data_IF_745209635255
#
_entry.id   IF_745209635255
#
_cell.length_a   1.000
_cell.length_b   1.000
_cell.length_c   1.000
_cell.angle_alpha   90.00
_cell.angle_beta   90.00
_cell.angle_gamma   90.00
#
_symmetry.space_group_name_H-M   'P 1'
#
loop_
_entity.id
_entity.type
_entity.pdbx_description
1 polymer ?
#
# COMPACT_ATOMS: atom_id res chain seq x y z
N UNK A 1 -7.88 6.55 4.94
CA UNK A 1 -7.70 5.42 4.92
C UNK A 1 -7.81 4.60 3.31
N UNK A 2 -6.83 4.29 2.80
CA UNK A 2 -6.80 3.64 1.14
C UNK A 2 -6.37 1.75 0.92
N UNK A 3 -6.56 0.59 2.20
CA UNK A 3 -5.63 -0.12 2.46
C UNK A 3 -5.09 -0.49 1.35
N UNK A 4 -6.24 -1.14 0.35
CA UNK A 4 -6.23 -1.56 -1.13
C UNK A 4 -5.18 -1.04 -1.69
N UNK A 5 -5.53 0.09 -2.15
CA UNK A 5 -4.20 1.02 -2.96
C UNK A 5 -2.61 0.63 -2.33
N UNK A 6 -2.70 0.29 -0.85
CA UNK A 6 -0.97 0.92 -0.43
C UNK A 6 -1.11 -0.89 -0.58
N UNK A 7 -1.58 -2.05 -0.01
CA UNK A 7 -1.63 -3.28 -0.63
C UNK A 7 -0.76 -3.41 -1.75
N UNK A 8 -1.51 -2.98 -2.65
CA UNK A 8 -1.43 -3.62 -4.12
C UNK A 8 -0.35 -2.82 -4.46
N UNK A 9 0.16 -1.81 -4.06
CA UNK A 9 1.66 -1.30 -4.72
C UNK A 9 2.84 -2.34 -4.10
N UNK A 10 2.44 -2.63 -2.45
CA UNK A 10 3.19 -3.56 -1.85
C UNK A 10 3.64 -4.86 -2.48
N UNK A 11 2.25 -5.51 -3.23
CA UNK A 11 2.16 -6.51 -3.83
C UNK A 11 3.42 -6.33 -5.35
N UNK A 12 2.84 -4.99 -5.99
CA UNK A 12 3.66 -5.11 -7.30
C UNK A 12 5.36 -5.00 -7.49
N UNK A 13 5.56 -4.25 -6.19
CA UNK A 13 6.85 -4.08 -5.40
C UNK A 13 7.61 -5.55 -4.91
N UNK A 14 6.79 -5.65 -4.39
CA UNK A 14 7.01 -7.59 -4.29
C UNK A 14 7.21 -8.63 -5.45
N UNK A 15 6.33 -8.21 -6.58
CA UNK A 15 6.46 -8.68 -7.72
C UNK A 15 8.22 -8.57 -8.13
N UNK A 16 8.55 -7.23 -8.23
CA UNK A 16 9.34 -6.58 -9.04
C UNK A 16 10.92 -7.29 -8.26
N UNK A 17 10.64 -6.97 -6.79
CA UNK A 17 12.04 -7.78 -5.98
C UNK A 17 11.89 -9.39 -6.01
N UNK A 18 10.67 -10.26 -6.11
CA UNK A 18 10.98 -11.51 -5.98
C UNK A 18 11.12 -11.80 -7.59
N UNK A 19 11.30 -11.54 -8.47
CA UNK A 19 11.45 -11.77 -9.73
C UNK A 19 13.31 -11.50 -10.01
N UNK A 20 13.64 -10.55 -9.38
CA UNK A 20 15.32 -10.27 -9.60
C UNK A 20 16.13 -11.32 -8.53
N UNK A 21 15.33 -11.53 -7.36
CA UNK A 21 16.47 -12.25 -5.99
C UNK A 21 15.94 -14.04 -5.98
N UNK A 22 14.33 -14.39 -7.18
CA UNK A 22 14.01 -15.35 -7.41
C UNK A 22 13.49 -15.81 -6.29
N UNK A 23 12.89 -14.83 -4.74
CA UNK A 23 12.71 -15.32 -3.60
C UNK A 23 10.67 -14.92 -3.94
N UNK A 24 9.86 -15.80 -4.03
CA UNK A 24 8.26 -15.12 -3.80
C UNK A 24 7.61 -14.84 -2.53
N UNK A 25 8.64 -15.41 -1.57
CA UNK A 25 8.17 -14.77 0.02
C UNK A 25 8.25 -13.47 -0.02
N UNK A 26 9.10 -12.67 -1.16
CA UNK A 26 9.15 -11.28 -0.51
C UNK A 26 8.53 -11.02 -1.22
N UNK A 27 6.87 -10.65 -2.04
CA UNK A 27 6.05 -10.39 -2.70
C UNK A 27 5.02 -10.67 -0.91
N UNK A 28 5.00 -11.17 -0.13
CA UNK A 28 4.08 -11.24 1.07
C UNK A 28 4.96 -10.27 2.16
N UNK A 29 6.28 -10.64 2.33
CA UNK A 29 6.63 -9.40 3.22
C UNK A 29 6.98 -7.98 2.41
N UNK A 30 6.54 -7.64 1.20
CA UNK A 30 6.72 -6.34 0.46
C UNK A 30 5.21 -5.70 0.86
N UNK A 31 3.71 -6.83 0.62
CA UNK A 31 2.62 -6.65 0.93
C UNK A 31 2.47 -6.14 2.34
N UNK A 32 3.03 -6.74 3.57
CA UNK A 32 3.39 -6.31 4.81
C UNK A 32 3.56 -5.78 5.38
N UNK A 33 4.79 -5.11 4.63
CA UNK A 33 5.15 -3.94 5.23
C UNK A 33 4.61 -2.61 4.56
N UNK A 34 3.69 -2.60 3.44
CA UNK A 34 3.00 -1.99 3.48
C UNK A 34 1.82 -1.32 3.85
N UNK A 35 1.21 -2.40 4.48
CA UNK A 35 -0.07 -1.98 5.25
C UNK A 35 0.48 -2.03 6.98
N UNK A 36 1.75 -2.23 7.43
CA UNK A 36 1.91 -2.19 8.82
C UNK A 36 2.22 -0.97 9.46
N UNK A 37 2.65 0.25 8.69
CA UNK A 37 2.17 1.41 9.53
C UNK A 37 1.17 1.39 9.90
N UNK A 38 0.16 1.56 9.14
CA UNK A 38 -1.15 2.17 9.08
C UNK A 38 -1.80 0.84 10.19
N UNK A 39 -1.72 -0.71 10.87
CA UNK A 39 -1.80 -1.43 11.42
C UNK A 39 -1.10 -1.12 13.06
N UNK A 40 -0.53 -0.40 12.86
CA UNK A 40 0.18 0.15 14.25
C UNK A 40 -0.27 1.32 14.48
N UNK A 41 -0.49 2.40 13.45
CA UNK A 41 -0.75 3.49 14.39
C UNK A 41 -2.09 4.12 13.94
N UNK A 42 -2.84 3.22 13.31
CA UNK A 42 -4.72 4.06 13.66
C UNK A 42 -5.09 3.05 14.77
N UNK A 43 -4.52 2.13 15.18
CA UNK A 43 -5.42 1.42 16.47
C UNK A 43 -4.27 2.20 17.76
N UNK A 44 -3.18 2.33 17.82
CA UNK A 44 -2.54 2.96 18.92
C UNK A 44 -2.98 4.13 18.92
N UNK A 45 -3.08 5.25 17.97
CA UNK A 45 -3.26 6.88 17.67
C UNK A 45 -5.10 6.74 18.54
N UNK A 46 -5.81 6.17 18.03
CA UNK A 46 -7.64 6.56 17.58
C UNK A 46 -8.25 5.56 19.12
N UNK A 47 -7.42 4.27 19.67
CA UNK A 47 -8.18 3.96 20.35
C UNK A 47 -7.00 4.17 21.68
N UNK A 48 -5.67 3.64 21.86
CA UNK A 48 -5.00 3.52 22.58
C UNK A 48 -4.97 5.12 23.13
N UNK A 49 -4.62 6.16 22.46
CA UNK A 49 -3.72 7.18 22.68
C UNK A 49 -4.84 8.43 22.22
N UNK A 50 -6.30 7.83 22.15
CA UNK A 50 -7.47 8.72 21.80
C UNK A 50 -7.70 9.69 22.66
N UNK A 51 -7.56 10.16 24.18
CA UNK A 51 -7.73 11.45 24.46
C UNK A 51 -6.44 12.08 24.97
N UNK A 52 -5.37 11.92 23.92
CA UNK A 52 -4.00 12.47 24.23
C UNK A 52 -3.57 13.05 22.54
N UNK A 53 -3.69 11.95 21.68
CA UNK A 53 -3.07 12.48 20.68
C UNK A 53 -3.83 12.26 19.72
N UNK A 54 -4.66 11.02 19.59
CA UNK A 54 -5.84 11.05 18.72
C UNK A 54 -5.63 10.85 17.28
N UNK A 55 -4.14 10.40 16.59
CA UNK A 55 -3.48 10.70 15.52
C UNK A 55 -3.16 8.97 14.79
N UNK A 56 -3.49 8.90 13.51
CA UNK A 56 -2.91 7.75 12.86
C UNK A 56 -2.23 8.04 12.02
N UNK A 57 -1.19 9.01 12.76
CA UNK A 57 0.08 8.93 12.10
C UNK A 57 1.09 9.07 12.77
N UNK A 58 1.54 8.20 13.45
CA UNK A 58 2.80 8.42 14.54
C UNK A 58 4.31 7.38 14.20
N UNK A 59 4.35 6.89 15.09
CA UNK A 59 5.71 5.62 14.99
C UNK A 59 6.02 5.08 13.71
N UNK A 60 5.27 4.45 13.42
CA UNK A 60 4.64 3.33 11.78
C UNK A 60 5.05 4.42 10.49
N UNK A 61 4.78 5.61 10.89
CA UNK A 61 4.76 6.94 9.64
C UNK A 61 5.92 7.28 10.09
N UNK A 62 6.99 7.16 10.70
CA UNK A 62 8.19 7.93 10.83
C UNK A 62 9.00 7.45 10.52
N UNK A 63 10.15 8.32 9.90
CA UNK A 63 11.65 7.47 9.66
C UNK A 63 12.51 6.88 10.09
N UNK A 64 12.50 7.18 11.62
CA UNK A 64 12.91 6.51 12.47
C UNK A 64 12.56 5.31 12.55
N UNK A 65 11.52 4.48 12.65
CA UNK A 65 10.85 3.57 12.49
C UNK A 65 11.27 2.66 10.86
N UNK A 66 10.78 3.55 9.43
CA UNK A 66 11.97 3.14 8.50
C UNK A 66 13.06 2.58 8.94
N UNK A 67 13.76 3.50 9.07
CA UNK A 67 15.25 3.63 8.91
C UNK A 67 15.74 1.55 10.67
N UNK A 68 14.95 1.99 11.11
CA UNK A 68 15.30 0.71 11.94
C UNK A 68 15.12 -0.33 11.61
N UNK A 69 13.92 -0.56 10.40
CA UNK A 69 13.80 -1.75 9.79
C UNK A 69 14.44 -1.96 8.90
N UNK A 70 15.21 -0.94 8.02
CA UNK A 70 16.02 -0.73 7.36
C UNK A 70 17.68 -1.36 7.87
N UNK A 71 17.87 -1.14 8.77
CA UNK A 71 19.18 -1.52 9.81
C UNK A 71 18.94 -3.39 10.30
N UNK A 72 17.86 -3.24 10.64
CA UNK A 72 17.51 -4.60 10.93
C UNK A 72 17.49 -5.35 10.20
N UNK A 73 16.88 -5.17 8.53
CA UNK A 73 16.69 -5.95 7.50
C UNK A 73 18.21 -5.95 6.76
N UNK A 74 19.11 -5.34 7.00
CA UNK A 74 20.76 -5.14 6.12
C UNK A 74 21.36 -6.17 7.25
N UNK A 75 21.04 -6.07 8.94
CA UNK A 75 21.64 -7.17 9.96
C UNK A 75 21.29 -8.90 9.67
N UNK A 76 19.95 -8.79 9.23
CA UNK A 76 19.27 -9.99 8.80
C UNK A 76 20.08 -10.47 7.76
N UNK A 77 20.20 -9.54 6.67
CA UNK A 77 20.52 -10.26 5.54
C UNK A 77 22.26 -10.82 5.54
N UNK A 78 23.10 -9.74 6.56
CA UNK A 78 24.28 -10.25 6.57
C UNK A 78 24.74 -11.33 7.50
N UNK A 79 23.54 -11.93 8.40
CA UNK A 79 23.83 -12.82 8.96
C UNK A 79 23.00 -14.12 8.53
N UNK A 80 22.13 -14.13 7.93
CA UNK A 80 21.11 -15.24 7.25
C UNK A 80 21.15 -15.39 5.34
N UNK A 81 21.57 -14.47 4.97
CA UNK A 81 21.34 -13.86 3.57
C UNK A 81 19.49 -13.75 3.07
N UNK A 82 19.51 -13.19 3.83
CA UNK A 82 17.52 -13.21 4.13
C UNK A 82 17.15 -11.53 3.87
N UNK A 83 15.97 -11.32 2.60
CA UNK A 83 15.81 -10.24 2.46
C UNK A 83 14.34 -9.91 2.85
N UNK A 84 13.56 -10.77 3.97
CA UNK A 84 12.66 -10.82 4.45
C UNK A 84 12.19 -9.09 4.80
N UNK A 85 13.43 -8.89 5.83
CA UNK A 85 13.10 -7.52 6.92
C UNK A 85 13.48 -6.57 5.64
N UNK A 86 14.36 -6.70 4.45
CA UNK A 86 14.64 -5.15 3.74
C UNK A 86 12.92 -5.41 2.45
N UNK A 87 12.48 -6.27 2.63
CA UNK A 87 11.62 -6.27 1.66
C UNK A 87 9.94 -5.51 2.68
N UNK A 88 10.00 -6.28 3.95
CA UNK A 88 9.22 -5.35 4.51
C UNK A 88 9.66 -4.02 4.74
N UNK A 89 10.62 -3.45 4.51
CA UNK A 89 11.22 -2.05 5.20
C UNK A 89 10.58 -1.14 3.11
N UNK A 90 10.60 -2.02 2.20
CA UNK A 90 10.52 -1.07 1.03
C UNK A 90 9.07 -1.09 1.02
N UNK A 91 8.34 -1.60 1.37
CA UNK A 91 6.89 -1.76 1.86
C UNK A 91 6.25 -0.49 2.42
N UNK A 92 7.11 -0.31 3.59
CA UNK A 92 6.55 0.34 4.45
C UNK A 92 6.79 2.04 3.86
N UNK A 93 8.56 1.65 3.41
CA UNK A 93 8.58 3.00 2.06
C UNK A 93 7.66 3.64 1.06
N UNK A 94 6.81 2.18 0.38
CA UNK A 94 6.08 2.62 0.20
C UNK A 94 5.07 3.28 0.52
N UNK A 95 4.37 2.91 1.40
CA UNK A 95 3.15 3.46 2.28
C UNK A 95 3.77 5.42 2.88
N UNK A 96 4.90 5.10 3.13
CA UNK A 96 4.99 6.47 3.66
C UNK A 96 4.85 7.54 2.74
N UNK A 97 5.72 6.84 1.10
CA UNK A 97 5.26 7.93 0.12
C UNK A 97 4.16 8.81 -0.62
N UNK A 98 3.26 7.00 -0.39
CA UNK A 98 1.83 7.16 -1.23
C UNK A 98 0.84 8.07 0.10
N UNK A 99 1.15 8.11 1.12
CA UNK A 99 0.42 8.70 2.16
C UNK A 99 1.81 10.53 2.03
N UNK A 100 2.35 11.08 1.17
CA UNK A 100 3.20 12.21 1.39
C UNK A 100 4.07 12.12 2.89
N UNK A 101 4.42 11.48 3.31
CA UNK A 101 4.70 11.84 4.47
C UNK A 101 5.59 13.16 4.98
N UNK A 102 6.19 13.71 3.54
CA UNK A 102 6.59 14.91 3.89
C UNK A 102 6.01 15.94 3.74
N UNK A 103 4.70 15.66 4.02
CA UNK A 103 4.10 17.17 4.17
C UNK A 103 3.47 17.04 5.62
N UNK A 104 4.02 15.94 6.31
CA UNK A 104 3.98 16.30 8.00
C UNK A 104 5.28 15.87 8.48
N UNK A 105 6.41 16.93 8.27
CA UNK A 105 8.11 16.93 9.01
C UNK A 105 7.92 16.30 10.36
N UNK A 106 6.89 17.20 11.12
CA UNK A 106 7.00 17.12 12.50
C UNK A 106 6.98 15.40 13.04
N UNK A 107 5.95 14.71 12.53
CA UNK A 107 5.95 13.66 12.67
C UNK A 107 6.37 12.48 11.70
N UNK A 108 7.34 12.86 10.65
CA UNK A 108 8.16 11.96 9.73
C UNK A 108 9.50 12.19 10.14
N UNK A 109 9.87 13.19 10.55
CA UNK A 109 11.07 13.50 11.58
C UNK A 109 11.19 12.72 13.20
N UNK A 110 10.23 12.94 13.79
CA UNK A 110 9.98 12.51 14.72
C UNK A 110 11.02 11.22 15.40
N UNK A 111 11.43 11.95 16.69
CA UNK A 111 11.52 13.08 17.51
C UNK A 111 12.49 14.30 17.28
N UNK A 112 12.76 14.72 16.41
CA UNK A 112 13.50 15.25 16.04
C UNK A 112 13.48 16.77 15.57
N UNK A 113 11.91 17.19 15.33
CA UNK A 113 11.34 18.28 15.25
C UNK A 113 10.41 18.70 15.92
N UNK A 114 10.55 18.01 17.29
CA UNK A 114 9.51 17.90 18.33
C UNK A 114 8.69 17.08 18.49
N UNK A 115 7.25 16.76 19.21
CA UNK A 115 6.51 15.90 19.98
C UNK A 115 5.58 15.61 18.81
N UNK A 116 4.97 14.71 18.70
CA UNK A 116 3.87 14.59 17.90
C UNK A 116 2.66 15.33 18.19
N UNK A 117 1.94 16.25 17.20
CA UNK A 117 0.60 16.72 16.97
C UNK A 117 -0.95 16.06 17.71
N UNK A 118 -1.38 16.98 18.22
CA UNK A 118 -2.78 15.97 18.96
C UNK A 118 -3.86 16.36 17.64
N UNK A 119 -4.45 15.53 17.23
CA UNK A 119 -5.59 15.88 16.01
C UNK A 119 -7.04 15.55 16.91
N UNK A 120 -8.29 16.22 16.31
CA UNK A 120 -9.45 15.46 16.64
C UNK A 120 -10.26 14.82 15.76
N UNK A 121 -10.48 13.77 15.97
CA UNK A 121 -11.35 13.05 15.22
C UNK A 121 -12.13 12.43 15.78
N UNK A 122 -13.69 12.68 15.66
CA UNK A 122 -15.19 12.57 15.59
C UNK A 122 -15.49 11.01 15.05
N UNK A 123 -15.11 9.74 15.52
CA UNK A 123 -15.92 8.31 14.77
C UNK A 123 -15.02 8.33 13.47
N UNK A 124 -13.60 8.10 14.09
CA UNK A 124 -12.58 8.19 13.08
C UNK A 124 -12.89 6.74 11.94
N UNK A 125 -12.63 5.36 12.21
CA UNK A 125 -13.31 4.15 11.74
C UNK A 125 -14.35 4.54 11.11
N UNK A 126 -15.53 4.66 11.61
CA UNK A 126 -16.81 4.81 10.88
C UNK A 126 -16.87 5.50 9.60
N UNK A 127 -16.03 7.02 9.75
CA UNK A 127 -15.20 7.44 8.25
C UNK A 127 -14.57 6.83 7.84
N UNK A 128 -13.19 6.05 8.13
CA UNK A 128 -12.40 5.19 7.24
C UNK A 128 -13.35 4.33 6.76
N UNK A 129 -14.03 3.46 7.32
CA UNK A 129 -14.34 2.11 6.69
C UNK A 129 -15.48 2.78 5.33
N UNK A 130 -16.09 3.92 5.38
CA UNK A 130 -16.90 3.95 4.41
C UNK A 130 -16.57 5.20 3.47
N UNK A 131 -15.18 5.75 3.72
CA UNK A 131 -14.47 6.45 2.62
C UNK A 131 -14.05 5.10 1.87
N UNK A 132 -13.30 4.02 2.35
CA UNK A 132 -13.00 2.68 1.89
C UNK A 132 -13.90 2.06 1.17
N UNK A 133 -15.10 1.50 1.62
CA UNK A 133 -16.16 1.17 0.99
C UNK A 133 -16.98 1.83 -0.21
N UNK A 134 -16.97 2.91 -0.24
CA UNK A 134 -17.74 4.37 -1.32
C UNK A 134 -16.31 4.85 -1.71
N UNK A 135 -15.04 3.83 -2.32
CA UNK A 135 -14.52 4.28 -3.20
C UNK A 135 -14.17 3.09 -4.20
N UNK A 136 -14.29 3.70 -5.51
CA UNK A 136 -13.94 2.49 -6.31
C UNK A 136 -12.76 2.39 -6.90
N UNK A 137 -11.90 3.27 -6.35
CA UNK A 137 -10.42 2.46 -6.72
C UNK A 137 -10.09 1.51 -5.84
N UNK A 138 -10.12 1.70 -4.31
CA UNK A 138 -9.96 0.38 -3.12
C UNK A 138 -10.96 -0.98 -4.10
N UNK A 139 -11.60 -0.78 -4.56
CA UNK A 139 -12.59 -2.23 -5.10
C UNK A 139 -11.63 -2.55 -6.02
N UNK A 140 -10.94 -1.76 -6.89
CA UNK A 140 -9.92 -2.86 -8.46
C UNK A 140 -8.79 -3.04 -7.55
N UNK A 141 -8.29 -1.87 -6.91
CA UNK A 141 -7.15 -2.54 -6.08
C UNK A 141 -7.18 -3.75 -5.40
N UNK A 142 -8.11 -3.74 -5.07
CA UNK A 142 -8.37 -4.97 -3.61
C UNK A 142 -8.64 -6.63 -4.78
N UNK A 143 -9.32 -5.97 -5.91
CA UNK A 143 -9.36 -7.39 -7.03
C UNK A 143 -8.21 -7.63 -7.46
N UNK A 144 -7.45 -7.02 -7.81
CA UNK A 144 -5.88 -7.25 -8.37
C UNK A 144 -4.63 -7.63 -7.19
N UNK A 145 -5.38 -6.66 -5.70
CA UNK A 145 -4.55 -7.59 -4.85
C UNK A 145 -4.54 -8.90 -4.87
N UNK A 146 -5.70 -9.25 -4.35
CA UNK A 146 -6.24 -10.77 -4.11
C UNK A 146 -5.72 -11.64 -5.86
N UNK A 147 -5.71 -11.23 -6.74
CA UNK A 147 -5.13 -11.97 -8.27
C UNK A 147 -3.57 -12.04 -8.01
N UNK A 148 -2.60 -11.34 -7.72
CA UNK A 148 -1.72 -11.27 -6.91
C UNK A 148 -1.20 -12.11 -5.75
N UNK A 149 -1.83 -12.08 -4.90
CA UNK A 149 -1.85 -13.02 -3.51
C UNK A 149 -2.01 -14.20 -3.82
N UNK A 150 -3.18 -14.95 -4.48
CA UNK A 150 -3.47 -15.91 -4.60
C UNK A 150 -2.22 -17.03 -5.52
N UNK A 151 -2.05 -16.04 -7.14
CA UNK A 151 -1.29 -16.29 -7.51
C UNK A 151 0.52 -16.38 -6.87
N UNK A 152 0.78 -15.96 -5.80
CA UNK A 152 1.90 -15.88 -5.07
C UNK A 152 1.76 -16.83 -4.12
N UNK A 153 0.74 -17.58 -3.52
CA UNK A 153 0.55 -18.61 -3.12
C UNK A 153 0.77 -19.87 -3.84
N UNK A 154 1.84 -20.70 -3.56
CA UNK A 154 1.65 -22.03 -4.29
C UNK A 154 0.71 -23.46 -3.61
N UNK A 155 0.51 -24.60 -4.42
CA UNK A 155 -0.09 -25.42 -3.88
C UNK A 155 -1.38 -25.45 -3.54
N UNK A 156 -2.19 -24.09 -3.99
CA UNK A 156 -3.47 -24.27 -4.02
C UNK A 156 -4.06 -25.08 -5.29
N UNK A 157 -4.92 -25.37 -5.36
CA UNK A 157 -5.87 -26.19 -6.19
C UNK A 157 -6.33 -25.76 -7.65
N UNK A 158 -6.38 -26.26 -8.78
CA UNK A 158 -6.55 -25.90 -10.40
C UNK A 158 -7.56 -25.00 -10.37
N UNK A 159 -8.70 -25.01 -9.50
CA UNK A 159 -9.26 -24.10 -8.96
C UNK A 159 -9.08 -22.34 -8.90
N UNK A 160 -8.32 -22.49 -7.90
CA UNK A 160 -7.49 -21.65 -7.37
C UNK A 160 -6.65 -20.75 -8.17
N UNK A 161 -6.14 -21.11 -8.84
CA UNK A 161 -4.68 -20.63 -10.13
C UNK A 161 -5.83 -19.76 -10.99
N UNK A 162 -6.90 -20.98 -11.80
CA UNK A 162 -7.88 -20.21 -12.94
C UNK A 162 -8.37 -18.98 -11.52
N UNK A 163 -8.71 -19.18 -10.93
CA UNK A 163 -9.52 -17.65 -10.05
C UNK A 163 -8.45 -16.57 -10.21
N UNK A 164 -7.15 -17.11 -9.54
CA UNK A 164 -6.21 -15.71 -9.64
C UNK A 164 -5.56 -15.40 -10.96
N UNK A 165 -5.81 -15.96 -12.12
CA UNK A 165 -5.25 -15.77 -13.09
C UNK A 165 -6.58 -14.70 -14.04
N UNK A 166 -7.87 -15.47 -13.49
CA UNK A 166 -8.80 -14.81 -14.10
C UNK A 166 -9.42 -13.05 -13.61
N UNK A 167 -8.67 -13.12 -12.05
CA UNK A 167 -8.18 -11.79 -11.20
C UNK A 167 -7.67 -10.72 -11.92
N UNK A 168 -6.05 -11.50 -12.23
CA UNK A 168 -5.62 -10.68 -12.70
C UNK A 168 -5.63 -10.07 -14.13
N UNK A 169 -6.09 -11.11 -14.85
CA UNK A 169 -6.48 -10.53 -16.21
C UNK A 169 -7.74 -9.51 -16.59
N UNK A 170 -8.60 -9.56 -15.22
CA UNK A 170 -9.50 -8.45 -15.91
C UNK A 170 -9.07 -7.38 -15.09
N UNK A 171 -8.60 -7.22 -13.78
CA UNK A 171 -7.97 -6.23 -13.25
C UNK A 171 -6.80 -5.44 -13.65
N UNK A 172 -6.42 -5.58 -14.63
CA UNK A 172 -5.13 -4.94 -15.31
C UNK A 172 -6.18 -4.38 -16.40
N UNK A 173 -6.95 -4.51 -17.07
CA UNK A 173 -7.40 -3.36 -17.63
C UNK A 173 -8.48 -1.85 -17.20
N UNK A 174 -8.87 -2.99 -15.72
CA UNK A 174 -9.76 -1.93 -15.04
C UNK A 174 -8.46 -1.01 -14.40
N UNK A 175 -7.23 -1.37 -13.51
CA UNK A 175 -6.45 0.05 -13.60
C UNK A 175 -5.99 0.88 -14.74
N UNK A 176 -6.34 0.27 -15.98
CA UNK A 176 -5.60 1.07 -16.77
C UNK A 176 -7.14 2.32 -17.39
N UNK A 177 -7.94 1.73 -17.19
CA UNK A 177 -8.95 2.54 -17.05
C UNK A 177 -8.99 3.73 -15.75
N UNK A 178 -8.98 3.11 -14.98
CA UNK A 178 -8.98 3.74 -13.53
C UNK A 178 -7.31 5.14 -13.76
N UNK A 179 -6.66 4.63 -14.45
CA UNK A 179 -5.48 5.65 -13.99
C UNK A 179 -5.97 6.58 -15.35
N UNK A 180 -6.61 6.46 -16.47
CA UNK A 180 -7.03 7.33 -17.46
C UNK A 180 -8.07 8.42 -16.67
N UNK A 181 -8.97 7.48 -15.97
CA UNK A 181 -10.12 8.35 -15.04
C UNK A 181 -9.78 9.25 -14.20
N UNK A 182 -8.53 8.72 -13.67
CA UNK A 182 -8.36 9.73 -12.49
C UNK A 182 -7.05 10.99 -13.12
N UNK A 183 -6.48 10.52 -14.58
CA UNK A 183 -5.95 12.06 -14.83
C UNK A 183 -6.63 12.95 -15.41
N UNK A 184 -8.12 12.65 -15.78
CA UNK A 184 -8.99 13.18 -16.78
C UNK A 184 -9.77 13.95 -15.18
N UNK A 185 -9.93 13.12 -14.13
CA UNK A 185 -10.31 13.89 -12.91
C UNK A 185 -9.81 15.27 -12.66
N UNK A 186 -8.07 14.97 -12.33
CA UNK A 186 -7.16 15.77 -12.00
C UNK A 186 -7.45 16.92 -13.40
N UNK A 187 -7.34 16.74 -14.43
CA UNK A 187 -7.06 17.85 -15.39
C UNK A 187 -8.41 18.46 -15.01
N UNK A 188 -9.89 18.06 -14.86
CA UNK A 188 -11.35 18.80 -15.00
C UNK A 188 -11.13 19.45 -13.26
N UNK A 189 -10.27 19.56 -12.63
CA UNK A 189 -10.27 20.16 -11.35
C UNK A 189 -11.47 19.91 -10.37
N UNK A 190 -11.95 18.79 -10.92
CA UNK A 190 -13.33 18.33 -10.07
C UNK A 190 -12.71 18.11 -8.21
N UNK A 191 -14.02 18.40 -7.37
CA UNK A 191 -13.75 18.62 -6.19
C UNK A 191 -14.14 17.20 -5.52
N UNK A 192 -14.99 16.20 -5.99
CA UNK A 192 -15.15 14.67 -5.41
C UNK A 192 -15.32 13.76 -6.49
N UNK A 193 -15.17 13.01 -6.87
CA UNK A 193 -15.32 12.10 -6.97
C UNK A 193 -15.70 10.68 -6.92
N UNK A 194 -16.50 9.60 -7.30
CA UNK A 194 -16.77 8.16 -6.26
C UNK A 194 -15.50 6.97 -7.09
N UNK A 195 -14.11 7.63 -7.81
CA UNK A 195 -13.26 7.13 -7.96
C UNK A 195 -12.01 6.90 -6.51
N UNK A 196 -12.51 7.91 -5.84
CA UNK A 196 -11.64 8.20 -4.51
C UNK A 196 -12.44 8.92 -3.69
N UNK A 197 -13.20 8.73 -2.60
CA UNK A 197 -13.92 9.78 -1.47
C UNK A 197 -12.72 10.50 -0.40
N UNK A 198 -13.43 11.78 -0.46
CA UNK A 198 -12.32 12.50 0.41
C UNK A 198 -11.18 13.35 -0.33
N UNK A 199 -11.05 12.64 -1.60
CA UNK A 199 -9.85 12.83 -2.53
C UNK A 199 -9.78 14.15 -3.00
N UNK A 200 -8.66 15.37 -2.82
CA UNK A 200 -8.25 16.12 -3.40
C UNK A 200 -7.70 15.87 -4.99
N UNK A 201 -7.47 17.22 -5.54
CA UNK A 201 -6.59 16.76 -6.73
C UNK A 201 -5.37 16.58 -6.86
N UNK A 202 -4.67 16.06 -5.97
CA UNK A 202 -3.35 15.72 -5.91
C UNK A 202 -3.58 14.18 -5.68
N UNK A 203 -4.68 13.59 -5.02
CA UNK A 203 -4.93 12.23 -4.66
C UNK A 203 -4.93 11.49 -5.80
N UNK A 204 -5.71 12.57 -7.18
CA UNK A 204 -5.82 11.76 -8.34
C UNK A 204 -4.72 11.35 -9.58
N UNK A 205 -3.92 12.41 -9.08
CA UNK A 205 -2.32 11.86 -9.66
C UNK A 205 -1.58 10.95 -9.12
N UNK A 206 -1.49 10.59 -7.82
CA UNK A 206 -1.29 9.57 -6.98
C UNK A 206 -1.79 8.36 -7.32
N UNK A 207 -3.57 8.24 -7.60
CA UNK A 207 -3.82 7.45 -7.88
C UNK A 207 -3.77 6.60 -9.04
N UNK A 208 -3.54 7.79 -10.61
CA UNK A 208 -3.27 7.30 -11.48
C UNK A 208 -1.55 6.79 -11.53
N UNK A 209 -0.98 6.80 -10.89
CA UNK A 209 0.20 6.82 -10.95
C UNK A 209 0.51 5.09 -10.00
N UNK A 210 -0.18 4.68 -9.76
CA UNK A 210 -0.14 3.65 -8.30
C UNK A 210 -0.79 2.67 -9.35
N UNK A 211 -1.99 3.25 -10.33
CA UNK A 211 -2.32 2.82 -11.12
C UNK A 211 -1.77 2.26 -12.39
N UNK A 212 -1.45 3.18 -12.76
CA UNK A 212 -0.43 3.00 -14.15
C UNK A 212 1.04 2.14 -13.51
N UNK A 213 1.20 2.17 -12.77
CA UNK A 213 2.42 0.73 -11.94
C UNK A 213 1.93 -0.29 -11.73
N UNK A 214 0.26 -0.39 -11.51
CA UNK A 214 0.03 -2.12 -11.56
C UNK A 214 -0.24 -2.35 -12.74
N UNK A 215 -0.51 -1.48 -14.08
CA UNK A 215 -0.59 -1.88 -14.84
C UNK A 215 0.98 -2.17 -15.73
N UNK A 216 1.89 -1.77 -15.54
CA UNK A 216 3.38 -2.11 -16.28
C UNK A 216 3.58 -3.48 -15.38
N UNK A 217 3.96 -3.21 -13.89
CA UNK A 217 3.89 -4.53 -12.83
C UNK A 217 3.47 -5.75 -13.17
N UNK A 218 2.12 -5.62 -13.36
CA UNK A 218 1.23 -7.23 -13.72
C UNK A 218 1.38 -7.35 -15.40
N UNK A 219 2.04 -6.88 -16.09
CA UNK A 219 2.26 -7.25 -17.55
C UNK A 219 3.91 -7.30 -17.37
N UNK A 220 5.02 -6.75 -17.07
CA UNK A 220 6.18 -7.38 -16.13
C UNK A 220 6.25 -8.54 -16.25
N UNK A 221 5.74 -8.83 -14.68
CA UNK A 221 5.61 -10.46 -14.41
C UNK A 221 4.52 -11.32 -14.05
N UNK A 222 3.97 -11.14 -15.50
CA UNK A 222 2.87 -12.07 -15.85
C UNK A 222 3.64 -13.71 -15.57
N UNK A 223 5.17 -13.52 -15.91
CA UNK A 223 5.71 -14.97 -15.58
C UNK A 223 5.16 -15.48 -14.39
N UNK A 224 5.43 -14.67 -13.18
CA UNK A 224 4.85 -14.98 -11.79
C UNK A 224 3.70 -15.20 -11.45
N UNK A 225 2.64 -14.78 -12.21
CA UNK A 225 1.18 -14.29 -11.99
C UNK A 225 0.56 -15.99 -12.77
N UNK A 226 1.26 -16.53 -13.92
CA UNK A 226 0.69 -17.25 -14.57
C UNK A 226 1.14 -18.76 -14.40
N UNK A 227 1.83 -18.91 -12.99
CA UNK A 227 2.68 -20.18 -13.11
C UNK A 227 1.47 -21.37 -12.32
N UNK A 228 1.46 -22.29 -13.45
CA UNK A 228 0.37 -23.51 -13.19
C UNK A 228 1.59 -24.42 -12.21
#
# INVERSE_FOLDING_TARGET
>A
MFVACHLFLGLILGLAIAGRLGDRRLIGFCALGAVLPDLIDKPVGHILLAGTLNSGRIFGHGLLFLALLAVAGIALYRRRESFALLAVATGALSHQVIDAMWAMPVTWYFPLLGPYEAYEYTGYFGGAILAEVSSLSEWVFLAASAGIALAACRGLGSGTSRLAAALVRVSVPLLGILALASLLAWAAGGPESVLMTGAGSEDYLLLAAVAAVGVVGAIRHQDLLDAE
#
